data_IF_183206521524
#
_entry.id   IF_183206521524
#
_cell.length_a   1.000
_cell.length_b   1.000
_cell.length_c   1.000
_cell.angle_alpha   90.00
_cell.angle_beta   90.00
_cell.angle_gamma   90.00
#
_symmetry.space_group_name_H-M   'P 1'
#
loop_
_entity.id
_entity.type
_entity.pdbx_description
1 polymer ?
#
# COMPACT_ATOMS: atom_id res chain seq x y z
N UNK A 1 23.18 5.63 -2.34
CA UNK A 1 21.25 6.24 -2.34
C UNK A 1 20.76 4.91 -2.24
N UNK A 2 20.00 5.18 -1.28
CA UNK A 2 18.77 4.57 -0.80
C UNK A 2 17.25 5.04 -1.08
N UNK A 3 16.60 3.79 -1.70
CA UNK A 3 15.09 4.16 -1.88
C UNK A 3 14.69 4.77 -1.17
N UNK A 4 13.75 5.71 -1.29
CA UNK A 4 12.43 5.38 -0.11
C UNK A 4 11.54 4.90 -0.67
N UNK A 5 10.56 4.50 0.54
CA UNK A 5 9.03 3.78 0.48
C UNK A 5 8.60 4.78 -0.28
N UNK A 6 7.18 4.70 -1.05
CA UNK A 6 6.72 5.51 -1.47
C UNK A 6 5.31 5.45 -1.32
N UNK A 7 5.15 4.15 -0.98
CA UNK A 7 3.72 2.98 -0.86
C UNK A 7 3.55 3.01 0.73
N UNK A 8 2.09 3.12 1.06
CA UNK A 8 1.58 3.00 2.52
C UNK A 8 0.80 1.96 2.45
N UNK A 9 -0.02 1.73 2.82
CA UNK A 9 -1.08 0.90 3.42
C UNK A 9 -1.92 0.96 4.98
N UNK A 10 -3.58 1.29 4.58
CA UNK A 10 -4.12 1.44 5.76
C UNK A 10 -5.57 0.40 5.81
N UNK A 11 -5.75 -0.77 6.26
CA UNK A 11 -7.16 -1.39 6.14
C UNK A 11 -7.16 -1.31 4.08
N UNK A 12 -8.19 -0.97 3.78
CA UNK A 12 -8.58 -0.79 2.24
C UNK A 12 -7.85 0.28 1.68
N UNK A 13 -6.95 0.79 2.20
CA UNK A 13 -6.52 2.37 1.77
C UNK A 13 -5.05 1.85 1.12
N UNK A 14 -4.69 1.81 -0.32
CA UNK A 14 -3.25 2.14 -0.39
C UNK A 14 -3.27 4.06 -0.39
N UNK A 15 -2.26 4.37 0.00
CA UNK A 15 -1.17 5.70 -0.51
C UNK A 15 -0.05 5.57 -1.12
N UNK A 16 -0.18 6.38 -2.46
CA UNK A 16 1.15 6.74 -2.74
C UNK A 16 1.49 7.99 -2.73
N UNK A 17 2.37 8.06 -1.95
CA UNK A 17 3.47 9.32 -1.99
C UNK A 17 4.11 10.21 -3.20
N UNK A 18 3.89 11.40 -3.33
CA UNK A 18 4.75 12.02 -4.73
C UNK A 18 6.17 11.87 -4.05
N UNK A 19 7.34 11.84 -5.03
CA UNK A 19 8.70 12.38 -4.37
C UNK A 19 8.74 13.81 -3.63
N UNK A 20 9.51 13.83 -2.79
CA UNK A 20 9.77 15.35 -2.23
C UNK A 20 9.71 16.75 -3.35
N UNK A 21 10.70 15.90 -4.48
CA UNK A 21 11.04 16.82 -5.83
C UNK A 21 9.68 17.54 -6.62
N UNK A 22 8.53 16.59 -6.44
CA UNK A 22 7.77 17.09 -7.40
C UNK A 22 6.46 17.49 -6.61
N UNK A 23 6.75 17.95 -4.83
CA UNK A 23 5.76 18.36 -4.12
C UNK A 23 6.08 20.07 -4.15
N UNK A 24 7.56 20.00 -4.20
CA UNK A 24 7.83 21.75 -4.07
C UNK A 24 7.42 22.12 -5.42
N UNK A 25 7.22 21.31 -6.42
CA UNK A 25 6.88 22.00 -8.07
C UNK A 25 5.26 22.02 -8.01
N UNK A 26 4.41 21.69 -7.05
CA UNK A 26 2.84 21.73 -6.72
C UNK A 26 2.37 22.90 -5.95
N UNK A 27 3.91 23.58 -5.72
CA UNK A 27 3.21 24.77 -4.63
C UNK A 27 2.42 24.26 -3.53
N UNK A 28 2.50 23.27 -2.81
CA UNK A 28 1.58 22.59 -1.85
C UNK A 28 0.52 22.24 -1.82
N UNK A 29 0.07 21.70 -3.09
CA UNK A 29 -1.16 20.50 -3.11
C UNK A 29 -0.87 19.75 -2.55
N UNK A 30 -1.95 18.48 -2.36
CA UNK A 30 -1.81 17.17 -2.11
C UNK A 30 -0.67 16.66 -2.59
N UNK A 31 -0.01 15.55 -1.27
CA UNK A 31 1.31 15.21 -1.73
C UNK A 31 1.42 13.79 -1.73
N UNK A 32 -0.04 13.33 -1.50
CA UNK A 32 -0.41 11.76 -1.80
C UNK A 32 -1.23 11.90 -3.01
N UNK A 33 -1.88 10.68 -3.50
CA UNK A 33 -3.13 9.73 -3.75
C UNK A 33 -3.09 8.86 -2.78
N UNK A 34 -4.94 9.10 -2.09
CA UNK A 34 -5.22 7.28 -1.93
C UNK A 34 -6.28 6.90 -2.35
N UNK A 35 -6.30 5.47 -2.70
CA UNK A 35 -7.06 4.37 -3.63
C UNK A 35 -7.24 3.56 -2.65
N UNK A 36 -8.56 3.59 -2.93
CA UNK A 36 -9.64 2.11 -2.25
C UNK A 36 -9.71 1.08 -2.52
N UNK A 37 -9.42 -0.27 -2.21
CA UNK A 37 -9.76 -1.63 -2.80
C UNK A 37 -10.26 -2.35 -1.85
N UNK A 38 -10.95 -3.20 -2.38
CA UNK A 38 -11.60 -4.67 -1.25
C UNK A 38 -10.47 -5.49 -0.46
N UNK A 39 -9.77 -5.12 -0.49
CA UNK A 39 -8.01 -5.64 0.18
C UNK A 39 -7.29 -5.02 -0.43
N UNK A 40 -6.37 -4.38 0.54
CA UNK A 40 -4.93 -3.57 0.29
C UNK A 40 -4.10 -4.38 0.81
N UNK A 41 -3.30 -4.65 0.77
CA UNK A 41 -2.17 -6.08 1.59
C UNK A 41 -0.78 -5.69 1.45
N UNK A 42 -0.28 -4.72 2.87
CA UNK A 42 1.35 -4.54 3.37
C UNK A 42 1.61 -5.91 3.11
N UNK A 43 3.07 -6.91 2.38
CA UNK A 43 3.89 -7.29 2.49
C UNK A 43 5.30 -6.80 2.09
N UNK A 44 5.63 -5.95 2.37
CA UNK A 44 6.66 -5.16 2.80
C UNK A 44 8.05 -5.48 3.65
N UNK A 45 7.56 -5.40 4.92
CA UNK A 45 8.23 -6.18 6.05
C UNK A 45 7.36 -6.96 6.64
N UNK A 46 7.96 -8.36 7.07
CA UNK A 46 7.78 -9.45 7.97
C UNK A 46 7.88 -9.32 9.28
N UNK A 47 8.26 -8.42 9.84
CA UNK A 47 8.37 -7.93 11.13
C UNK A 47 7.47 -6.59 11.67
N UNK A 48 6.58 -5.92 10.67
CA UNK A 48 5.33 -5.12 10.91
C UNK A 48 4.27 -6.18 11.16
N UNK A 49 3.81 -5.51 12.23
CA UNK A 49 2.27 -6.52 12.57
C UNK A 49 1.18 -6.21 11.28
N UNK A 50 1.36 -5.32 10.49
CA UNK A 50 0.57 -5.24 9.46
C UNK A 50 0.76 -6.31 8.31
N UNK A 51 1.84 -6.78 8.28
CA UNK A 51 2.30 -7.76 7.43
C UNK A 51 0.89 -9.11 6.84
N UNK A 52 1.18 -8.91 5.81
CA UNK A 52 -0.41 -9.97 5.47
C UNK A 52 0.68 -11.06 4.61
N UNK A 53 0.37 -12.39 5.08
CA UNK A 53 1.05 -13.12 4.76
C UNK A 53 0.00 -14.20 3.48
N UNK A 54 1.02 -15.18 2.80
CA UNK A 54 0.35 -15.55 2.16
C UNK A 54 -0.98 -16.47 2.07
N UNK A 55 -0.75 -16.94 3.69
CA UNK A 55 -2.42 -17.93 3.70
C UNK A 55 -3.20 -17.03 4.08
N UNK A 56 -3.41 -15.49 4.10
CA UNK A 56 -3.68 -14.30 4.42
C UNK A 56 -4.42 -14.59 2.93
N UNK A 57 -3.95 -14.02 1.60
CA UNK A 57 -4.06 -13.77 0.58
C UNK A 57 -4.92 -14.83 -0.19
N UNK A 58 -4.49 -16.57 0.09
CA UNK A 58 -5.23 -16.92 -0.11
C UNK A 58 -6.84 -17.35 0.35
N UNK A 59 -7.09 -16.92 1.80
CA UNK A 59 -8.11 -17.38 2.11
C UNK A 59 -8.71 -15.77 1.63
N UNK A 60 -8.42 -14.43 1.76
CA UNK A 60 -9.34 -13.58 0.65
C UNK A 60 -10.02 -14.09 -0.50
N UNK A 61 -8.84 -14.53 -0.85
CA UNK A 61 -9.32 -14.42 -2.95
C UNK A 61 -9.65 -15.73 -3.49
N UNK A 62 -8.59 -17.10 -2.89
CA UNK A 62 -8.66 -18.38 -3.44
C UNK A 62 -9.49 -19.20 -3.11
N UNK A 63 -10.30 -19.33 -1.66
CA UNK A 63 -11.62 -19.92 -1.75
C UNK A 63 -12.53 -19.59 -2.19
N UNK A 64 -13.06 -18.56 -2.60
CA UNK A 64 -14.23 -18.15 -3.32
C UNK A 64 -14.16 -18.41 -5.24
N UNK A 65 -12.77 -18.53 -5.21
CA UNK A 65 -12.39 -19.02 -6.76
C UNK A 65 -12.30 -20.32 -7.05
N UNK A 66 -12.10 -21.34 -6.22
CA UNK A 66 -12.43 -22.50 -6.29
C UNK A 66 -12.90 -23.60 -6.56
N UNK A 67 -14.36 -23.00 -5.69
CA UNK A 67 -15.43 -23.90 -5.28
C UNK A 67 -16.35 -23.60 -6.19
#
# INVERSE_FOLDING_TARGET
MEAQPIVQMDGKKTRLNKPKAQCIRDNGRENYHDYTFDHSYWSFDERDANFTTQEQVYGDLGTDVVD
#
